data_IF_439735521714
#
_entry.id   IF_439735521714
#
_cell.length_a   1.000
_cell.length_b   1.000
_cell.length_c   1.000
_cell.angle_alpha   90.00
_cell.angle_beta   90.00
_cell.angle_gamma   90.00
#
_symmetry.space_group_name_H-M   'P 1'
#
loop_
_entity.id
_entity.type
_entity.pdbx_description
1 polymer ?
#
# COMPACT_ATOMS: atom_id res chain seq x y z
N UNK A 1 13.88 -5.41 -25.54
CA UNK A 1 12.69 -4.56 -24.99
C UNK A 1 13.71 -4.22 -23.76
N UNK A 2 14.61 -4.36 -23.11
CA UNK A 2 15.09 -3.61 -22.11
C UNK A 2 16.16 -2.21 -22.78
N UNK A 3 16.73 -2.28 -23.91
CA UNK A 3 17.25 -0.92 -24.37
C UNK A 3 16.68 0.05 -24.43
N UNK A 4 14.89 -0.53 -24.53
CA UNK A 4 14.24 0.97 -24.84
C UNK A 4 13.63 1.59 -23.49
N UNK A 5 13.78 0.71 -22.38
CA UNK A 5 13.46 0.85 -21.04
C UNK A 5 14.70 1.73 -20.53
N UNK A 6 15.83 1.03 -21.03
CA UNK A 6 17.27 2.04 -20.33
C UNK A 6 17.18 3.27 -20.56
N UNK A 7 16.70 4.37 -21.29
CA UNK A 7 17.11 5.62 -22.01
C UNK A 7 15.80 6.16 -21.04
N UNK A 8 14.54 5.52 -19.89
CA UNK A 8 13.91 6.06 -19.55
C UNK A 8 14.16 6.84 -18.44
N UNK A 9 13.91 8.59 -17.99
CA UNK A 9 13.96 9.21 -17.23
C UNK A 9 12.70 9.08 -16.43
N UNK A 10 11.68 8.69 -16.53
CA UNK A 10 10.59 8.42 -15.92
C UNK A 10 9.73 7.67 -16.29
N UNK A 11 8.84 7.11 -15.43
CA UNK A 11 7.72 5.80 -15.58
C UNK A 11 6.56 6.23 -15.13
N UNK A 12 5.61 6.05 -16.04
CA UNK A 12 4.29 6.83 -15.30
C UNK A 12 3.32 5.49 -15.18
N UNK A 13 2.26 5.03 -14.30
CA UNK A 13 1.47 4.40 -14.45
C UNK A 13 0.54 4.50 -14.01
N UNK A 14 -0.55 4.70 -15.28
CA UNK A 14 -2.06 5.12 -15.03
C UNK A 14 -2.70 4.17 -14.92
N UNK A 15 -3.51 4.15 -13.79
CA UNK A 15 -4.15 3.18 -12.85
C UNK A 15 -5.93 3.56 -14.22
N UNK A 16 -6.24 4.62 -14.54
CA UNK A 16 -7.58 5.11 -15.22
C UNK A 16 -7.69 6.15 -14.46
N UNK A 17 -8.64 6.35 -15.92
CA UNK A 17 -9.62 8.15 -15.60
C UNK A 17 -10.50 8.26 -14.45
N UNK A 18 -10.44 7.06 -13.90
CA UNK A 18 -11.62 7.34 -12.59
C UNK A 18 -10.69 7.44 -11.56
N UNK A 19 -11.64 8.81 -10.79
CA UNK A 19 -10.80 8.66 -9.36
C UNK A 19 -10.74 7.80 -8.10
N UNK A 20 -9.70 7.71 -7.66
CA UNK A 20 -9.96 7.40 -6.34
C UNK A 20 -10.51 7.48 -5.81
N UNK A 21 -11.68 6.30 -4.46
CA UNK A 21 -12.39 6.56 -3.40
C UNK A 21 -11.69 7.53 -2.61
N UNK A 22 -12.15 8.58 -2.31
CA UNK A 22 -12.32 9.81 -0.76
C UNK A 22 -11.42 8.88 0.14
N UNK A 23 -11.62 7.52 0.47
CA UNK A 23 -11.27 7.10 1.35
C UNK A 23 -9.88 6.18 1.27
N UNK A 24 -9.89 6.32 0.13
CA UNK A 24 -8.64 5.15 -0.68
C UNK A 24 -7.30 6.13 -0.59
N UNK A 25 -8.02 7.54 -0.92
CA UNK A 25 -7.21 8.13 -1.33
C UNK A 25 -6.63 8.90 -0.01
N UNK A 26 -7.95 8.96 1.12
CA UNK A 26 -7.35 9.47 2.55
C UNK A 26 -6.07 8.53 2.84
N UNK A 27 -6.24 7.33 2.73
CA UNK A 27 -5.17 6.36 3.05
C UNK A 27 -3.78 6.83 2.91
N UNK A 28 -3.50 7.03 1.58
CA UNK A 28 -2.70 7.82 0.65
C UNK A 28 -2.01 8.57 1.39
N UNK A 29 -2.85 9.56 1.55
CA UNK A 29 -2.61 11.27 1.80
C UNK A 29 -2.20 11.37 3.11
N UNK A 30 -3.01 10.51 3.91
CA UNK A 30 -3.01 10.81 5.93
C UNK A 30 -2.51 9.62 6.57
N UNK A 31 -3.11 8.56 6.58
CA UNK A 31 -2.53 7.66 7.37
C UNK A 31 -1.13 6.70 6.71
N UNK A 32 -0.84 6.43 5.39
CA UNK A 32 0.31 5.90 5.04
C UNK A 32 1.79 7.05 5.37
N UNK A 33 1.98 8.35 5.14
CA UNK A 33 2.77 8.96 6.14
C UNK A 33 2.55 8.72 7.35
N UNK A 34 1.90 8.74 8.37
CA UNK A 34 1.95 8.51 9.75
C UNK A 34 2.31 7.08 10.10
N UNK A 35 1.76 6.30 9.25
CA UNK A 35 2.16 4.67 9.79
C UNK A 35 3.26 4.77 9.23
N UNK A 36 4.34 5.16 8.19
CA UNK A 36 5.54 5.25 7.88
C UNK A 36 6.27 5.97 9.00
N UNK A 37 6.21 7.07 9.16
CA UNK A 37 6.92 8.00 10.08
C UNK A 37 6.83 7.33 11.61
N UNK A 38 5.71 6.49 12.17
CA UNK A 38 5.60 5.70 12.80
C UNK A 38 7.16 4.57 13.13
N UNK A 39 6.77 3.93 11.74
CA UNK A 39 7.95 2.87 11.49
C UNK A 39 8.91 3.06 11.83
N UNK A 40 9.56 4.41 11.32
CA UNK A 40 10.65 4.95 11.96
C UNK A 40 11.23 5.64 12.92
N UNK A 41 10.47 5.65 13.89
CA UNK A 41 10.50 6.67 14.95
C UNK A 41 10.82 5.15 16.26
N UNK A 42 9.58 4.33 16.11
CA UNK A 42 9.88 3.09 16.66
C UNK A 42 10.39 1.83 16.59
N UNK A 43 10.57 1.85 15.26
CA UNK A 43 11.01 1.09 14.60
C UNK A 43 10.12 -0.11 14.34
N UNK A 44 9.81 -0.58 13.06
CA UNK A 44 9.11 -1.96 12.28
C UNK A 44 8.95 -2.95 13.47
N UNK A 45 9.73 -3.68 14.49
CA UNK A 45 9.40 -4.73 15.32
C UNK A 45 8.45 -4.26 16.82
N UNK A 46 8.04 -2.93 16.86
CA UNK A 46 7.25 -2.83 17.85
C UNK A 46 6.17 -2.79 16.92
N UNK A 47 6.07 -2.39 15.87
CA UNK A 47 4.35 -2.56 14.78
C UNK A 47 3.86 -4.18 15.18
N UNK A 48 4.86 -4.83 14.52
CA UNK A 48 5.08 -6.59 14.96
C UNK A 48 3.98 -6.94 16.25
N UNK A 49 3.84 -6.34 17.28
CA UNK A 49 3.68 -6.84 18.30
C UNK A 49 2.34 -6.40 18.60
N UNK A 50 1.73 -5.75 17.61
CA UNK A 50 0.94 -5.01 17.74
C UNK A 50 -0.83 -5.45 16.55
N UNK A 51 -1.86 -4.97 16.98
CA UNK A 51 -2.99 -5.69 16.18
C UNK A 51 -3.70 -4.35 15.46
N UNK A 52 -3.32 -4.05 14.66
CA UNK A 52 -4.31 -2.98 13.44
C UNK A 52 -5.20 -2.01 13.70
N UNK A 53 -6.39 -3.32 14.62
CA UNK A 53 -7.69 -2.76 14.76
C UNK A 53 -7.85 -3.02 16.42
N UNK A 54 -6.76 -3.17 17.42
CA UNK A 54 -7.32 -3.16 18.31
C UNK A 54 -7.49 -1.80 19.48
N UNK A 55 -8.40 -1.29 19.38
CA UNK A 55 -8.64 -0.37 20.90
C UNK A 55 -8.20 0.06 21.88
N UNK A 56 -7.76 -1.57 22.13
CA UNK A 56 -7.07 -1.38 24.15
C UNK A 56 -5.90 -0.69 23.86
N UNK A 57 -5.23 -0.71 22.89
CA UNK A 57 -3.59 -0.22 22.14
C UNK A 57 -3.49 1.42 22.31
N UNK A 58 -3.37 1.91 23.20
CA UNK A 58 -3.51 3.33 23.66
C UNK A 58 -2.02 4.17 23.41
N UNK A 59 -1.11 3.24 23.38
CA UNK A 59 0.50 3.96 22.37
C UNK A 59 -0.05 3.95 20.97
N UNK A 60 -0.42 2.71 20.02
CA UNK A 60 -0.45 2.78 18.94
C UNK A 60 -1.67 3.73 18.22
N UNK A 61 -2.70 3.83 19.11
CA UNK A 61 -3.51 4.91 18.78
C UNK A 61 -2.95 6.40 18.87
N UNK A 62 -1.77 6.61 19.91
CA UNK A 62 -1.70 7.84 19.87
C UNK A 62 -0.29 8.00 18.77
N UNK A 63 0.05 6.97 18.63
CA UNK A 63 1.24 7.28 17.53
C UNK A 63 1.06 7.63 16.37
N UNK A 64 -0.26 6.69 16.24
CA UNK A 64 -0.92 7.24 14.72
C UNK A 64 -1.80 8.08 14.71
N UNK A 65 -1.91 9.15 15.40
CA UNK A 65 -2.29 10.67 15.52
C UNK A 65 -4.01 10.46 16.17
N UNK A 66 -4.34 9.54 17.18
CA UNK A 66 -5.07 9.73 17.87
C UNK A 66 -6.13 8.71 17.38
N UNK A 67 -7.44 8.55 18.01
CA UNK A 67 -8.52 8.23 17.36
C UNK A 67 -9.03 8.74 16.73
N UNK A 68 -9.41 9.80 16.15
CA UNK A 68 -9.87 10.63 15.18
C UNK A 68 -8.90 9.74 13.58
N UNK A 69 -7.73 9.76 13.73
CA UNK A 69 -7.45 8.85 12.17
C UNK A 69 -7.45 7.36 12.73
N UNK A 70 -7.01 6.77 13.61
CA UNK A 70 -6.77 5.30 13.67
C UNK A 70 -8.69 4.88 13.59
N UNK A 71 -9.05 5.56 14.09
CA UNK A 71 -10.83 4.90 14.18
C UNK A 71 -11.33 5.07 12.83
N UNK A 72 -10.62 6.25 11.87
CA UNK A 72 -10.74 6.12 10.46
C UNK A 72 -10.04 4.70 9.37
N UNK A 73 -9.51 4.81 10.15
CA UNK A 73 -8.67 3.68 9.71
C UNK A 73 -9.16 2.20 9.62
N UNK A 74 -10.02 2.02 11.17
CA UNK A 74 -10.03 0.77 11.60
C UNK A 74 -11.90 0.74 11.00
N UNK A 75 -12.76 1.28 10.37
CA UNK A 75 -13.80 1.77 9.89
C UNK A 75 -13.73 1.80 8.59
N UNK A 76 -12.90 2.39 7.93
CA UNK A 76 -12.84 2.56 5.98
C UNK A 76 -11.46 1.96 5.44
N UNK A 77 -10.56 1.30 5.93
CA UNK A 77 -9.71 0.80 5.52
C UNK A 77 -9.91 0.06 4.29
N UNK A 78 -10.97 -0.77 4.52
CA UNK A 78 -11.42 -1.60 2.67
C UNK A 78 -11.38 -1.28 1.95
N UNK A 79 -11.92 -0.05 1.97
CA UNK A 79 -12.20 1.22 0.20
C UNK A 79 -10.54 1.05 -0.49
N UNK A 80 -9.39 1.16 0.32
CA UNK A 80 -8.14 1.47 0.20
C UNK A 80 -7.32 0.00 -0.60
N UNK A 81 -7.93 -1.49 0.04
CA UNK A 81 -7.71 -2.58 -0.28
C UNK A 81 -8.52 -2.82 -1.76
N UNK A 82 -10.28 -2.34 -1.43
CA UNK A 82 -10.46 -2.36 -2.91
C UNK A 82 -10.56 -1.55 -4.28
N UNK A 83 -10.04 -0.49 -3.66
CA UNK A 83 -9.20 0.43 -4.39
C UNK A 83 -8.17 -0.42 -5.28
N UNK A 84 -7.07 -0.69 -4.72
CA UNK A 84 -6.01 -1.63 -5.31
C UNK A 84 -6.32 -2.87 -5.87
N UNK A 85 -7.24 -3.53 -5.63
CA UNK A 85 -7.82 -4.80 -6.23
C UNK A 85 -8.48 -4.12 -7.49
N UNK A 86 -9.49 -3.39 -7.48
CA UNK A 86 -10.38 -2.73 -8.69
C UNK A 86 -8.85 -2.38 -9.90
N UNK A 87 -8.13 -1.75 -9.39
CA UNK A 87 -6.80 -0.92 -10.22
C UNK A 87 -6.32 -2.00 -10.60
N UNK A 88 -6.43 -3.31 -10.52
CA UNK A 88 -5.45 -4.13 -10.53
C UNK A 88 -4.12 -3.59 -10.15
N UNK A 89 -3.76 -3.00 -9.57
CA UNK A 89 -2.55 -2.12 -8.98
C UNK A 89 -1.41 -3.04 -8.77
N UNK A 90 -0.95 -4.18 -8.36
CA UNK A 90 -0.45 -4.92 -8.51
C UNK A 90 -0.01 -5.96 -9.57
N UNK A 91 -1.00 -6.17 -9.76
CA UNK A 91 -0.71 -6.97 -11.50
C UNK A 91 0.09 -6.21 -12.66
N UNK A 92 -0.39 -4.87 -12.13
CA UNK A 92 0.49 -3.59 -13.15
C UNK A 92 1.88 -3.25 -12.66
N UNK A 93 1.96 -3.26 -11.03
CA UNK A 93 3.17 -3.37 -10.58
C UNK A 93 3.98 -3.93 -10.79
N UNK A 94 4.05 -5.04 -10.99
CA UNK A 94 4.85 -6.11 -11.50
C UNK A 94 5.75 -5.87 -12.58
N UNK A 95 5.26 -5.50 -13.86
CA UNK A 95 5.92 -4.59 -14.46
C UNK A 95 6.57 -3.44 -14.59
N UNK A 96 5.90 -2.96 -13.65
CA UNK A 96 6.72 -1.57 -13.04
C UNK A 96 7.93 -2.12 -12.52
N UNK A 97 7.91 -2.99 -11.66
CA UNK A 97 9.62 -3.73 -11.19
C UNK A 97 10.18 -4.01 -11.51
N UNK A 98 9.87 -4.69 -12.95
CA UNK A 98 10.72 -5.47 -13.59
C UNK A 98 11.32 -3.72 -14.57
N UNK A 99 10.23 -3.15 -15.07
CA UNK A 99 11.50 -2.08 -15.36
C UNK A 99 11.93 -1.05 -13.95
N UNK A 100 11.25 -1.17 -12.93
CA UNK A 100 12.50 -0.08 -12.25
C UNK A 100 14.05 -0.87 -12.19
N UNK A 101 13.74 -2.46 -11.77
CA UNK A 101 15.01 -3.30 -11.58
C UNK A 101 15.85 -3.04 -13.06
N UNK A 102 15.17 -2.70 -14.11
CA UNK A 102 16.16 -3.12 -15.54
C UNK A 102 16.70 -1.65 -15.51
N UNK A 103 16.14 -0.61 -15.14
CA UNK A 103 16.25 0.48 -15.63
C UNK A 103 15.81 1.59 -14.91
N UNK A 104 15.41 1.73 -13.85
CA UNK A 104 15.48 2.72 -13.08
C UNK A 104 16.66 2.71 -11.43
N UNK A 105 17.58 2.99 -11.13
CA UNK A 105 18.47 2.78 -10.10
C UNK A 105 17.53 3.17 -8.73
N UNK A 106 17.00 4.12 -9.33
CA UNK A 106 15.95 4.84 -8.31
C UNK A 106 14.32 5.20 -8.45
N UNK A 107 13.31 4.43 -7.85
CA UNK A 107 12.03 4.64 -7.17
C UNK A 107 11.41 5.77 -7.96
N UNK A 108 12.29 7.01 -7.62
CA UNK A 108 11.18 8.14 -7.24
C UNK A 108 11.12 8.79 -8.60
N UNK A 109 11.36 8.16 -9.63
CA UNK A 109 11.44 8.18 -11.03
C UNK A 109 10.35 7.32 -12.19
N UNK A 110 9.24 7.26 -10.56
CA UNK A 110 7.52 6.29 -10.80
C UNK A 110 6.78 7.27 -10.36
N UNK A 111 6.12 7.41 -11.03
CA UNK A 111 4.85 8.30 -11.11
C UNK A 111 3.25 7.33 -11.17
N UNK A 112 2.95 7.01 -10.17
CA UNK A 112 1.41 6.66 -10.16
C UNK A 112 0.25 7.56 -10.73
N UNK A 113 -0.73 7.58 -11.32
CA UNK A 113 -1.69 8.46 -11.60
C UNK A 113 -2.95 7.71 -11.86
N UNK A 114 -4.27 8.22 -11.25
CA UNK A 114 -5.20 7.85 -11.33
C UNK A 114 -6.08 8.90 -11.43
N UNK A 115 -7.33 8.80 -12.62
CA UNK A 115 -8.22 10.37 -12.36
C UNK A 115 -7.41 11.70 -12.08
N UNK A 116 -7.95 12.40 -12.10
CA UNK A 116 -6.92 14.23 -12.03
C UNK A 116 -6.63 13.79 -10.46
N UNK A 117 -6.26 13.24 -9.71
CA UNK A 117 -5.74 13.12 -8.52
C UNK A 117 -3.77 13.05 -8.68
N UNK A 118 -3.59 13.85 -7.80
CA UNK A 118 -2.34 13.78 -7.61
C UNK A 118 -1.31 12.94 -8.01
N UNK A 119 0.00 12.66 -7.90
CA UNK A 119 0.63 11.50 -8.49
C UNK A 119 1.30 11.52 -7.15
N UNK A 120 0.37 9.81 -6.88
CA UNK A 120 0.75 9.15 -6.14
C UNK A 120 2.52 8.47 -5.73
N UNK A 121 3.94 8.91 -5.30
CA UNK A 121 4.95 8.68 -5.45
C UNK A 121 4.97 6.98 -5.25
N UNK A 122 5.61 6.19 -6.14
CA UNK A 122 5.48 4.67 -5.42
C UNK A 122 6.22 4.31 -4.64
N UNK A 123 7.59 4.87 -4.43
CA UNK A 123 8.16 4.75 -3.22
C UNK A 123 7.19 4.90 -2.00
N UNK A 124 6.79 5.67 -1.75
CA UNK A 124 5.70 6.23 -0.50
C UNK A 124 4.54 4.93 -0.19
N UNK A 125 3.91 4.36 -1.18
CA UNK A 125 2.82 3.14 -1.09
C UNK A 125 3.48 2.01 -1.24
N UNK A 126 5.12 2.01 -1.64
CA UNK A 126 5.96 0.41 -1.80
C UNK A 126 6.22 0.71 -0.39
N UNK A 127 7.06 1.29 0.53
CA UNK A 127 7.15 1.88 1.76
C UNK A 127 6.11 1.18 2.95
N UNK A 128 4.85 2.25 2.48
CA UNK A 128 3.95 1.80 3.23
C UNK A 128 3.77 0.26 3.37
N UNK A 129 3.35 -0.29 2.29
CA UNK A 129 3.34 -1.51 1.78
C UNK A 129 4.09 -2.51 2.83
N UNK A 130 5.77 -2.19 2.52
CA UNK A 130 6.79 -3.22 2.87
C UNK A 130 6.57 -2.73 4.67
N UNK A 131 5.94 -1.59 5.23
CA UNK A 131 6.25 -1.58 6.56
C UNK A 131 4.79 -2.56 7.19
N UNK A 132 3.50 -2.49 6.43
CA UNK A 132 2.38 -3.36 6.43
C UNK A 132 2.67 -4.94 6.72
N UNK A 133 3.50 -5.39 5.59
CA UNK A 133 4.37 -7.07 5.37
C UNK A 133 5.04 -7.03 6.77
N UNK A 134 6.58 -6.42 7.08
CA UNK A 134 6.86 -6.58 8.14
C UNK A 134 6.59 -6.39 9.48
N UNK A 135 5.50 -6.04 9.75
CA UNK A 135 4.36 -5.69 10.85
C UNK A 135 3.52 -6.74 11.28
N UNK A 136 3.67 -7.45 10.30
CA UNK A 136 2.43 -8.81 9.77
C UNK A 136 0.92 -8.39 10.32
N UNK A 137 0.70 -7.47 9.64
CA UNK A 137 -0.50 -6.30 10.07
C UNK A 137 -1.38 -6.78 8.37
N UNK A 138 -0.47 -7.33 7.56
CA UNK A 138 -1.30 -8.40 6.15
C UNK A 138 -2.02 -9.19 6.69
N UNK A 139 -1.83 -10.00 7.53
CA UNK A 139 -2.81 -10.66 7.47
C UNK A 139 -4.10 -10.95 8.47
N UNK A 140 -3.90 -10.02 9.20
CA UNK A 140 -5.19 -9.89 10.44
C UNK A 140 -5.60 -8.40 9.51
N UNK A 141 -5.36 -7.37 8.54
CA UNK A 141 -6.03 -6.76 7.31
C UNK A 141 -7.07 -8.18 6.83
N UNK A 142 -6.31 -9.39 6.23
CA UNK A 142 -6.95 -10.18 5.42
C UNK A 142 -7.98 -10.84 5.76
N UNK A 143 -7.69 -11.36 7.15
CA UNK A 143 -8.61 -11.97 7.76
C UNK A 143 -10.32 -11.03 8.10
N UNK A 144 -9.70 -9.64 8.40
CA UNK A 144 -10.78 -8.68 8.79
C UNK A 144 -11.68 -8.11 7.13
N UNK A 145 -10.95 -8.25 6.24
CA UNK A 145 -11.49 -8.52 4.76
C UNK A 145 -12.45 -9.27 4.00
N UNK A 146 -11.58 -10.49 4.64
CA UNK A 146 -12.70 -11.85 4.18
C UNK A 146 -13.75 -11.85 5.25
N UNK A 147 -14.11 -11.68 6.57
CA UNK A 147 -15.12 -11.49 7.64
C UNK A 147 -16.17 -10.74 6.88
N UNK A 148 -15.78 -9.60 6.54
CA UNK A 148 -16.30 -8.04 6.39
C UNK A 148 -17.49 -8.42 5.00
N UNK A 149 -18.86 -8.40 5.49
CA UNK A 149 -19.78 -9.01 4.63
C UNK A 149 -20.23 -8.06 3.49
N UNK A 150 -19.39 -6.72 3.32
CA UNK A 150 -19.77 -5.52 2.64
C UNK A 150 -19.91 -6.07 1.35
N UNK A 151 -20.95 -5.32 0.40
CA UNK A 151 -21.18 -5.32 -1.15
C UNK A 151 -20.27 -5.23 -2.07
N UNK A 152 -19.12 -4.20 -1.41
CA UNK A 152 -18.34 -3.35 -2.28
C UNK A 152 -17.14 -4.69 -2.62
N UNK A 153 -17.05 -5.43 -1.87
CA UNK A 153 -15.82 -6.34 -1.93
C UNK A 153 -15.31 -6.76 -3.33
N UNK A 154 -14.25 -5.99 -4.15
CA UNK A 154 -14.24 -7.29 -5.36
C UNK A 154 -13.95 -8.59 -4.47
N UNK A 155 -14.42 -9.64 -5.81
CA UNK A 155 -14.85 -10.93 -5.49
C UNK A 155 -13.09 -11.40 -4.37
N UNK A 156 -13.23 -11.91 -3.24
CA UNK A 156 -12.13 -12.33 -2.58
C UNK A 156 -10.89 -12.50 -2.97
N UNK A 157 -10.63 -13.56 -4.23
CA UNK A 157 -8.87 -13.88 -4.99
C UNK A 157 -8.82 -12.54 -5.39
N UNK A 158 -8.99 -11.38 -5.74
CA UNK A 158 -8.41 -10.30 -6.53
C UNK A 158 -7.86 -9.62 -5.28
N UNK A 159 -8.39 -9.39 -4.15
CA UNK A 159 -7.73 -8.80 -2.63
C UNK A 159 -6.69 -9.99 -2.02
N UNK A 160 -7.20 -11.55 -2.04
CA UNK A 160 -5.83 -12.35 -1.62
C UNK A 160 -4.82 -11.93 -2.70
N UNK A 161 -5.01 -11.93 -4.12
CA UNK A 161 -3.54 -12.12 -5.07
C UNK A 161 -3.33 -10.65 -4.43
N UNK A 162 -3.76 -9.34 -4.33
CA UNK A 162 -3.29 -8.38 -4.42
C UNK A 162 -2.18 -8.15 -3.11
N UNK A 163 -2.54 -9.09 -1.86
CA UNK A 163 -2.03 -9.10 -0.67
C UNK A 163 -0.86 -9.94 -1.00
N UNK A 164 -1.08 -11.27 -1.65
CA UNK A 164 -0.09 -12.33 -1.72
C UNK A 164 0.94 -11.95 -2.61
N UNK A 165 0.57 -10.75 -3.79
CA UNK A 165 1.63 -9.91 -4.85
C UNK A 165 2.73 -9.07 -3.55
N UNK A 166 1.64 -8.62 -2.60
CA UNK A 166 2.34 -7.57 -2.27
C UNK A 166 3.29 -8.31 -1.11
N UNK A 167 3.32 -9.52 -0.73
CA UNK A 167 4.52 -10.52 0.19
C UNK A 167 5.32 -10.82 -0.91
N UNK A 168 4.97 -11.41 -1.65
CA UNK A 168 5.90 -11.84 -2.94
C UNK A 168 7.16 -10.63 -2.82
N UNK A 169 6.24 -9.57 -3.68
CA UNK A 169 7.35 -8.67 -3.79
C UNK A 169 8.14 -7.82 -3.02
N UNK A 170 7.48 -7.55 -1.87
CA UNK A 170 8.37 -7.13 -0.56
C UNK A 170 9.22 -7.87 -0.20
N UNK A 171 9.66 -9.20 -0.55
CA UNK A 171 10.69 -10.42 -0.24
C UNK A 171 11.36 -10.49 -1.15
N UNK A 172 10.99 -10.01 -2.38
CA UNK A 172 11.73 -9.71 -4.05
C UNK A 172 13.06 -8.80 -3.70
N UNK A 173 11.76 -8.09 -3.39
CA UNK A 173 12.75 -6.21 -2.80
C UNK A 173 13.81 -6.50 -2.21
N UNK A 174 13.73 -7.24 -1.18
CA UNK A 174 14.84 -7.53 -0.14
C UNK A 174 16.06 -8.33 -0.51
N UNK A 175 16.06 -9.21 -1.79
CA UNK A 175 17.36 -9.66 -1.78
C UNK A 175 17.90 -9.05 -3.39
N UNK A 176 17.03 -7.96 -4.08
CA UNK A 176 17.96 -7.10 -4.72
C UNK A 176 18.59 -6.09 -4.07
N UNK A 177 18.43 -5.72 -2.73
CA UNK A 177 19.10 -4.67 -2.02
C UNK A 177 19.87 -5.51 -1.11
#
# INVERSE_FOLDING_TARGET
MGEIYQQSQMTIIWLGKEEPHPRAQWVMETFAPIFLEVGKRRGEKYLVARDPFLTTDTDLIADLGGEDIFGVWRRDFSHFFTFLARRRWFLRGWVVQEVLLITLENGADVAVLCGSALPLLWQKLLGFVRLMVSADWTRDILRRLLTDQSPFYPRAPEVILTLDNIDTISRRVRKAY
#
